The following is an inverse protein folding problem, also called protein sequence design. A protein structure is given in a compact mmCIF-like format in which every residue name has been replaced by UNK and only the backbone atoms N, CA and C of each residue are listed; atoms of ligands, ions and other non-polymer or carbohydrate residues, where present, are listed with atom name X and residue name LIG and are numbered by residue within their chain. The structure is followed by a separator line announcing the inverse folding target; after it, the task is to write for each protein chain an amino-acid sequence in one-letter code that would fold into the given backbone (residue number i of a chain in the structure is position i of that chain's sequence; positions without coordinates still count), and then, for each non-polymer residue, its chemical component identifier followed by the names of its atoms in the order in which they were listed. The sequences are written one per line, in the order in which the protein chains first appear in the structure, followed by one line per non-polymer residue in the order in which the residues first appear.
data_IF_282696017477
#
_entry.id   IF_282696017477
#
_cell.length_a   1.000
_cell.length_b   1.000
_cell.length_c   1.000
_cell.angle_alpha   90.00
_cell.angle_beta   90.00
_cell.angle_gamma   90.00
#
_symmetry.space_group_name_H-M   'P 1'
#
loop_
_entity.id
_entity.type
_entity.pdbx_description
1 polymer ?
#
# COMPACT_ATOMS: atom_id res chain seq x y z
N UNK A 1 32.48 21.83 -44.42
CA UNK A 1 33.24 22.68 -42.90
C UNK A 1 31.78 21.54 -42.18
N UNK A 2 31.73 20.94 -41.24
CA UNK A 2 31.76 20.20 -40.12
C UNK A 2 29.89 19.68 -40.18
N UNK A 3 29.90 18.73 -40.24
CA UNK A 3 28.65 18.34 -39.47
C UNK A 3 28.25 18.79 -38.49
N UNK A 4 27.17 19.39 -37.89
CA UNK A 4 26.52 19.40 -36.23
C UNK A 4 25.26 17.96 -36.69
N UNK A 5 25.72 16.82 -36.31
CA UNK A 5 24.50 15.84 -36.18
C UNK A 5 23.67 16.30 -35.18
N UNK A 6 22.56 16.63 -35.32
CA UNK A 6 21.12 16.42 -33.87
C UNK A 6 20.70 14.68 -34.08
N UNK A 7 21.30 13.98 -33.54
CA UNK A 7 20.56 12.75 -33.26
C UNK A 7 19.98 13.22 -32.30
N UNK A 8 18.56 13.84 -32.65
CA UNK A 8 16.95 13.78 -31.89
C UNK A 8 16.54 11.98 -31.80
N UNK A 9 17.01 11.56 -30.56
CA UNK A 9 16.69 9.85 -30.52
C UNK A 9 15.09 10.21 -29.48
N UNK A 10 14.33 10.51 -30.97
CA UNK A 10 12.41 10.46 -30.02
C UNK A 10 12.85 8.61 -30.01
N UNK A 11 12.15 8.30 -29.18
CA UNK A 11 11.48 6.92 -29.11
C UNK A 11 10.37 7.32 -29.24
N UNK A 12 9.42 6.29 -29.90
CA UNK A 12 7.82 6.92 -30.36
C UNK A 12 7.40 6.01 -29.12
N UNK A 13 7.07 6.50 -27.88
CA UNK A 13 6.40 5.97 -27.22
C UNK A 13 5.04 5.49 -27.70
N UNK A 14 5.20 4.33 -27.76
CA UNK A 14 4.12 3.44 -28.38
C UNK A 14 3.00 3.90 -27.69
N UNK A 15 1.93 4.15 -27.99
CA UNK A 15 0.42 4.83 -27.13
C UNK A 15 0.13 3.25 -26.57
N UNK A 16 0.32 2.92 -25.35
CA UNK A 16 -0.20 2.04 -25.07
C UNK A 16 -1.78 1.79 -25.73
N UNK A 17 -2.34 0.72 -26.77
CA UNK A 17 -3.60 0.76 -27.32
C UNK A 17 -4.38 -0.06 -26.37
N UNK A 18 -3.94 -0.64 -25.30
CA UNK A 18 -4.66 -1.34 -24.07
C UNK A 18 -4.59 -0.33 -23.48
N UNK A 19 -4.77 0.50 -22.73
CA UNK A 19 -4.50 1.26 -21.84
C UNK A 19 -5.56 1.01 -20.32
N UNK A 20 -5.47 0.12 -20.00
CA UNK A 20 -6.24 -0.51 -18.86
C UNK A 20 -5.94 0.93 -17.95
N UNK A 21 -7.25 1.73 -18.08
CA UNK A 21 -6.81 3.00 -16.62
C UNK A 21 -8.59 2.98 -16.20
N UNK A 22 -8.18 2.00 -15.01
CA UNK A 22 -10.05 2.40 -13.96
C UNK A 22 -10.00 3.93 -13.24
N UNK A 23 -10.84 4.57 -13.66
CA UNK A 23 -11.17 5.33 -12.50
C UNK A 23 -11.59 5.25 -11.03
N UNK A 24 -10.60 4.85 -10.34
CA UNK A 24 -10.54 4.54 -9.20
C UNK A 24 -11.03 5.92 -7.91
N UNK A 25 -12.23 5.96 -7.57
CA UNK A 25 -12.93 6.88 -6.46
C UNK A 25 -12.79 6.09 -5.46
N UNK A 26 -11.68 6.50 -4.71
CA UNK A 26 -11.93 6.17 -3.38
C UNK A 26 -12.28 6.48 -2.36
N UNK A 27 -13.07 5.54 -1.70
CA UNK A 27 -14.06 6.38 -0.45
C UNK A 27 -13.46 6.26 1.08
N UNK A 28 -12.66 6.30 1.13
CA UNK A 28 -11.52 6.80 2.45
C UNK A 28 -9.91 7.00 1.42
N UNK A 29 -9.51 7.91 1.87
CA UNK A 29 -8.34 8.06 1.46
C UNK A 29 -7.93 9.34 2.54
N UNK A 30 -6.22 8.64 3.13
CA UNK A 30 -5.87 9.29 4.20
C UNK A 30 -4.62 10.15 3.75
N UNK A 31 -4.35 10.72 4.38
CA UNK A 31 -3.61 11.76 4.31
C UNK A 31 -1.52 10.89 4.18
N UNK A 32 -1.04 11.95 3.36
CA UNK A 32 0.03 11.37 2.88
C UNK A 32 1.42 11.04 4.18
N UNK A 33 1.86 9.85 4.00
CA UNK A 33 3.11 9.39 5.08
C UNK A 33 1.87 8.49 6.09
N UNK A 34 2.97 7.71 7.18
CA UNK A 34 2.85 7.27 7.92
C UNK A 34 2.06 7.88 9.58
N UNK A 35 1.05 7.94 10.47
CA UNK A 35 1.39 8.62 11.36
C UNK A 35 0.50 7.62 12.39
N UNK A 36 0.58 7.38 13.58
CA UNK A 36 -0.04 6.65 14.95
C UNK A 36 -1.47 7.19 14.57
N UNK A 37 -1.76 8.36 14.53
CA UNK A 37 -3.57 8.67 13.97
C UNK A 37 -4.40 7.89 12.91
N UNK A 38 -2.74 7.84 11.90
CA UNK A 38 -3.71 6.95 11.02
C UNK A 38 -3.62 5.53 10.88
N UNK A 39 -2.87 4.95 11.85
CA UNK A 39 -3.13 3.49 12.35
C UNK A 39 -4.52 3.34 13.50
N UNK A 40 -4.38 4.27 13.71
CA UNK A 40 -5.63 4.13 15.04
C UNK A 40 -7.21 4.77 13.44
N UNK A 41 -7.18 5.55 13.29
CA UNK A 41 -8.36 5.62 12.27
C UNK A 41 -7.99 4.61 11.31
N UNK A 42 -7.70 3.86 10.66
CA UNK A 42 -7.81 2.43 10.06
C UNK A 42 -8.36 1.10 11.17
N UNK A 43 -7.81 1.29 12.50
CA UNK A 43 -8.49 0.57 13.03
C UNK A 43 -10.09 0.42 13.51
N UNK A 44 -10.55 2.09 13.63
CA UNK A 44 -11.77 2.07 13.81
C UNK A 44 -12.78 2.27 12.50
N UNK A 45 -12.19 2.54 11.51
CA UNK A 45 -12.75 2.14 10.09
C UNK A 45 -13.18 0.94 9.89
N UNK A 46 -12.08 -0.43 10.06
CA UNK A 46 -12.18 -1.82 10.48
C UNK A 46 -13.00 -2.45 11.68
N UNK A 47 -13.14 -2.15 12.53
CA UNK A 47 -14.01 -2.11 13.43
C UNK A 47 -13.27 -3.62 14.53
N UNK A 48 -11.32 -3.25 13.89
CA UNK A 48 -11.12 -4.24 14.76
C UNK A 48 -10.74 -4.33 16.13
N UNK A 49 -11.10 -5.88 17.55
CA UNK A 49 -9.85 -5.45 18.74
C UNK A 49 -9.14 -5.18 19.13
N UNK A 50 -9.07 -4.24 20.16
CA UNK A 50 -8.20 -3.63 20.58
C UNK A 50 -6.99 -4.32 20.91
N UNK A 51 -6.19 -5.59 20.42
CA UNK A 51 -5.51 -6.23 20.73
C UNK A 51 -5.00 -6.41 19.00
N UNK A 52 -5.72 -6.12 18.23
CA UNK A 52 -5.43 -5.46 16.79
C UNK A 52 -4.62 -4.54 16.95
N UNK A 53 -5.23 -3.55 17.21
CA UNK A 53 -4.92 -2.13 17.45
C UNK A 53 -3.47 -2.33 17.93
N UNK A 54 -3.05 -2.96 19.13
CA UNK A 54 -1.91 -2.56 19.94
C UNK A 54 -0.76 -3.43 19.50
N UNK A 55 -1.15 -4.44 18.49
CA UNK A 55 0.19 -5.14 17.54
C UNK A 55 0.02 -4.26 16.61
N UNK A 56 -0.61 -3.84 15.75
CA UNK A 56 -0.41 -2.63 14.86
C UNK A 56 0.44 -1.19 14.93
N UNK A 57 0.21 -0.73 16.19
CA UNK A 57 0.85 0.43 17.10
C UNK A 57 2.43 0.12 17.51
N UNK A 58 2.23 -1.44 18.09
CA UNK A 58 3.79 -1.81 18.18
C UNK A 58 4.71 -1.86 16.25
N UNK A 59 3.58 -2.55 15.73
CA UNK A 59 4.71 -2.93 14.05
C UNK A 59 5.00 -0.96 13.86
N UNK A 60 4.22 -0.28 13.72
CA UNK A 60 4.52 1.42 13.58
C UNK A 60 5.81 1.47 14.44
N UNK A 61 5.73 1.14 15.53
CA UNK A 61 6.89 1.92 16.40
C UNK A 61 8.35 0.91 15.46
N UNK A 62 8.27 -0.16 15.23
CA UNK A 62 9.49 -0.90 15.26
C UNK A 62 9.65 -0.75 13.25
N UNK A 63 8.76 -0.40 12.61
CA UNK A 63 9.34 -0.19 11.67
C UNK A 63 9.73 1.31 11.57
N UNK A 64 9.51 2.05 12.07
CA UNK A 64 10.28 3.85 12.45
C UNK A 64 11.50 3.28 13.43
N UNK A 65 12.36 2.74 13.59
CA UNK A 65 13.24 2.41 14.46
C UNK A 65 13.99 1.18 13.60
N UNK A 66 13.24 0.58 12.72
CA UNK A 66 14.46 -0.09 11.49
C UNK A 66 14.88 0.77 10.42
N UNK A 67 16.09 0.71 10.73
CA UNK A 67 16.95 1.40 9.41
C UNK A 67 16.80 1.07 8.18
N UNK A 68 17.06 1.61 7.31
CA UNK A 68 17.17 1.38 5.40
C UNK A 68 18.37 -0.15 5.82
N UNK A 69 17.46 -0.90 4.99
CA UNK A 69 18.80 -2.36 4.57
C UNK A 69 19.78 -1.34 3.55
N UNK A 70 21.10 -2.23 3.98
CA UNK A 70 21.80 -2.03 3.01
C UNK A 70 22.30 -3.18 2.06
N UNK A 71 21.61 -4.07 1.87
CA UNK A 71 21.29 -4.99 1.05
C UNK A 71 20.51 -4.68 -0.29
N UNK A 72 20.99 -4.48 -1.26
CA UNK A 72 19.52 -4.73 -2.67
C UNK A 72 19.80 -3.37 -3.62
N UNK A 73 18.97 -2.87 -3.99
CA UNK A 73 19.08 -1.45 -4.78
C UNK A 73 18.88 -0.12 -3.70
N UNK A 74 19.65 0.92 -4.18
CA UNK A 74 19.88 2.35 -3.79
C UNK A 74 18.50 2.66 -3.23
N UNK A 75 17.93 2.50 -2.49
CA UNK A 75 16.99 3.04 -1.47
C UNK A 75 16.95 4.75 -1.28
N UNK A 76 18.02 5.48 -1.32
CA UNK A 76 17.94 7.08 -1.04
C UNK A 76 16.77 7.89 -1.55
N UNK A 77 16.54 7.37 -2.58
CA UNK A 77 15.76 8.30 -3.40
C UNK A 77 13.89 8.50 -2.91
N UNK A 78 14.07 7.22 -1.67
CA UNK A 78 12.53 7.11 -1.61
C UNK A 78 11.86 8.01 -0.32
N UNK A 79 11.24 8.36 -0.49
CA UNK A 79 10.48 9.35 0.55
C UNK A 79 9.31 8.44 0.97
N UNK A 80 9.13 8.16 2.30
CA UNK A 80 8.16 7.10 2.79
C UNK A 80 7.15 8.29 3.37
N UNK A 81 6.82 9.59 3.33
CA UNK A 81 6.23 10.50 3.99
C UNK A 81 5.40 10.76 2.48
N UNK A 82 5.60 10.45 1.44
CA UNK A 82 4.99 10.70 -0.01
C UNK A 82 3.71 9.74 -0.05
N UNK A 83 4.11 8.43 0.45
CA UNK A 83 3.24 7.70 -0.02
C UNK A 83 1.72 7.60 1.12
N UNK A 84 0.79 7.18 -0.04
CA UNK A 84 -0.55 6.89 0.97
C UNK A 84 -0.50 5.27 1.41
N UNK A 85 -0.64 5.06 2.54
CA UNK A 85 -0.55 3.59 2.95
C UNK A 85 -1.92 2.87 3.12
N UNK A 86 -3.35 3.61 2.71
CA UNK A 86 -4.17 2.89 2.96
C UNK A 86 -5.19 3.54 2.03
N UNK A 87 -5.54 2.75 0.58
CA UNK A 87 -6.90 3.17 0.05
C UNK A 87 -7.77 2.43 0.25
N UNK A 88 -9.11 2.73 0.33
CA UNK A 88 -9.92 1.60 0.61
C UNK A 88 -11.34 2.22 -0.98
N UNK A 89 -10.93 1.35 -2.38
CA UNK A 89 -11.74 1.58 -3.58
C UNK A 89 -13.18 1.58 -3.50
N UNK A 90 -13.58 0.57 -1.88
CA UNK A 90 -15.02 0.10 -2.30
C UNK A 90 -15.39 0.07 -0.72
N UNK A 91 -17.04 0.54 -0.02
CA UNK A 91 -17.12 -0.20 1.28
C UNK A 91 -17.55 -1.35 0.80
N UNK A 92 -17.98 -2.57 0.25
CA UNK A 92 -18.14 -3.82 0.18
C UNK A 92 -16.97 -4.31 0.61
N UNK A 93 -16.45 -5.10 1.64
CA UNK A 93 -15.76 -6.39 1.42
C UNK A 93 -16.30 -7.18 0.38
N UNK A 94 -15.71 -8.30 -0.45
CA UNK A 94 -16.18 -9.22 -1.32
C UNK A 94 -15.99 -10.34 -0.33
N UNK A 95 -17.63 -10.52 -0.12
CA UNK A 95 -17.64 -11.58 1.04
C UNK A 95 -16.82 -13.21 0.67
N UNK A 96 -16.64 -13.20 -0.38
CA UNK A 96 -16.19 -14.73 -1.11
C UNK A 96 -14.38 -14.83 -0.26
N UNK A 97 -13.81 -13.77 -0.50
CA UNK A 97 -12.24 -13.88 -0.53
C UNK A 97 -11.50 -14.35 1.28
N UNK A 98 -12.89 -13.43 2.15
CA UNK A 98 -12.83 -13.41 3.44
C UNK A 98 -12.95 -14.38 4.63
N UNK A 99 -13.99 -14.85 3.96
CA UNK A 99 -14.88 -16.14 4.50
C UNK A 99 -14.32 -17.75 4.44
N UNK A 100 -13.29 -17.43 3.85
CA UNK A 100 -12.44 -18.66 3.82
C UNK A 100 -11.27 -18.79 4.58
N UNK A 101 -10.69 -18.16 5.17
CA UNK A 101 -9.48 -17.62 6.20
C UNK A 101 -9.88 -17.86 7.66
N UNK A 102 -10.77 -17.08 8.34
CA UNK A 102 -11.39 -17.05 9.51
C UNK A 102 -12.45 -18.67 9.86
N UNK A 103 -13.24 -18.92 9.07
CA UNK A 103 -13.28 -20.61 8.84
C UNK A 103 -12.78 -21.66 9.52
N UNK A 104 -11.56 -21.75 9.16
CA UNK A 104 -10.76 -22.58 9.35
C UNK A 104 -10.09 -23.43 10.51
N UNK A 105 -10.13 -22.53 11.72
CA UNK A 105 -9.76 -22.05 13.13
C UNK A 105 -10.51 -22.54 14.00
N UNK A 106 -12.20 -22.60 13.53
CA UNK A 106 -13.29 -22.74 14.62
C UNK A 106 -13.60 -24.17 14.72
N UNK A 107 -13.01 -25.14 14.04
CA UNK A 107 -14.11 -26.53 14.22
C UNK A 107 -12.88 -27.47 14.39
N UNK A 108 -12.13 -27.19 15.69
CA UNK A 108 -10.92 -28.65 15.60
C UNK A 108 -10.25 -28.46 17.23
N UNK A 109 -11.55 -28.33 18.51
CA UNK A 109 -11.90 -27.80 19.60
C UNK A 109 -13.01 -29.08 19.92
N UNK A 110 -13.27 -30.21 19.49
CA UNK A 110 -13.72 -31.01 20.55
C UNK A 110 -13.46 -31.91 20.24
N UNK A 111 -13.26 -32.73 22.03
CA UNK A 111 -13.02 -33.98 22.13
C UNK A 111 -14.43 -35.01 22.41
#
# INVERSE_FOLDING_TARGET
MKKKLAIVIVYPAETYEYGFHDNVEAVVQFDKGLNEDVVREISRIKQEPDWMLDLRLKAYEHFKAQPMPMWGADLSAIDFDDYIYYLRPSDRASKRCGKMFLKRFETRLIV
#
